data_IF_732248735192
#
_entry.id   IF_732248735192
#
_cell.length_a   1.000
_cell.length_b   1.000
_cell.length_c   1.000
_cell.angle_alpha   90.00
_cell.angle_beta   90.00
_cell.angle_gamma   90.00
#
_symmetry.space_group_name_H-M   'P 1'
#
loop_
_entity.id
_entity.type
_entity.pdbx_description
1 polymer ?
#
# COMPACT_ATOMS: atom_id res chain seq x y z
N UNK A 1 -64.02 21.43 42.17
CA UNK A 1 -64.13 19.46 41.92
C UNK A 1 -64.29 19.53 40.70
N UNK A 2 -62.82 19.05 39.73
CA UNK A 2 -61.74 19.02 39.48
C UNK A 2 -61.84 18.98 38.04
N UNK A 3 -60.88 20.35 37.55
CA UNK A 3 -60.59 20.56 35.90
C UNK A 3 -59.71 19.12 35.35
N UNK A 4 -60.35 18.83 34.33
CA UNK A 4 -60.35 17.78 33.37
C UNK A 4 -59.50 18.59 31.76
N UNK A 5 -58.92 18.92 31.65
CA UNK A 5 -58.14 19.46 30.25
C UNK A 5 -56.39 19.40 30.32
N UNK A 6 -56.07 17.96 30.75
CA UNK A 6 -54.72 17.61 30.71
C UNK A 6 -54.61 15.95 30.42
N UNK A 7 -55.01 15.43 29.09
CA UNK A 7 -54.02 14.52 28.93
C UNK A 7 -54.45 14.11 27.38
N UNK A 8 -54.36 15.23 26.26
CA UNK A 8 -53.97 14.78 24.95
C UNK A 8 -53.09 15.52 24.39
N UNK A 9 -52.07 16.04 24.97
CA UNK A 9 -50.60 16.27 24.74
C UNK A 9 -49.85 15.52 24.85
N UNK A 10 -50.03 14.23 25.55
CA UNK A 10 -48.58 13.01 25.65
C UNK A 10 -48.61 12.03 25.10
N UNK A 11 -49.48 11.73 24.46
CA UNK A 11 -49.95 10.73 22.79
C UNK A 11 -48.89 11.44 21.79
N UNK A 12 -48.98 12.35 21.43
CA UNK A 12 -48.68 13.27 20.05
C UNK A 12 -47.25 12.74 19.82
N UNK A 13 -46.32 13.43 21.10
CA UNK A 13 -45.22 13.52 21.34
C UNK A 13 -44.66 12.13 21.27
N UNK A 14 -45.09 10.99 22.28
CA UNK A 14 -43.96 9.57 21.78
C UNK A 14 -44.11 8.78 20.17
N UNK A 15 -45.28 9.07 19.69
CA UNK A 15 -45.17 8.91 18.11
C UNK A 15 -44.26 9.46 17.26
N UNK A 16 -44.35 11.09 17.32
CA UNK A 16 -42.98 11.56 16.61
C UNK A 16 -41.62 11.04 16.69
N UNK A 17 -40.86 11.03 17.98
CA UNK A 17 -39.90 10.70 18.48
C UNK A 17 -39.58 9.14 17.92
N UNK A 18 -40.49 8.30 17.73
CA UNK A 18 -40.31 6.76 17.26
C UNK A 18 -40.86 7.08 16.06
N UNK A 19 -41.32 7.89 14.89
CA UNK A 19 -41.18 8.02 13.38
C UNK A 19 -39.32 8.42 13.16
N UNK A 20 -39.28 9.51 13.72
CA UNK A 20 -38.07 9.88 13.99
C UNK A 20 -36.44 9.27 13.88
N UNK A 21 -36.67 8.24 15.33
CA UNK A 21 -35.75 6.94 15.10
C UNK A 21 -35.69 6.17 14.68
N UNK A 22 -37.12 5.82 13.58
CA UNK A 22 -37.16 4.26 12.51
C UNK A 22 -36.46 5.55 11.36
N UNK A 23 -36.91 6.60 10.97
CA UNK A 23 -36.16 7.04 9.52
C UNK A 23 -35.06 7.27 9.82
N UNK A 24 -34.29 7.64 10.85
CA UNK A 24 -32.63 7.75 11.48
C UNK A 24 -32.58 6.43 10.99
N UNK A 25 -32.81 5.39 11.67
CA UNK A 25 -31.86 4.05 11.15
C UNK A 25 -31.77 3.45 10.11
N UNK A 26 -33.60 3.33 9.24
CA UNK A 26 -33.43 3.44 7.64
C UNK A 26 -32.60 4.05 7.30
N UNK A 27 -32.37 5.56 7.40
CA UNK A 27 -31.43 5.95 6.67
C UNK A 27 -30.17 6.32 7.17
N UNK A 28 -29.68 5.65 8.23
CA UNK A 28 -28.20 4.86 8.31
C UNK A 28 -28.31 3.21 8.03
N UNK A 29 -29.04 2.50 7.58
CA UNK A 29 -28.52 1.24 6.83
C UNK A 29 -28.31 1.80 5.54
N UNK A 30 -29.36 2.73 4.95
CA UNK A 30 -29.47 2.79 3.60
C UNK A 30 -28.01 3.43 3.28
N UNK A 31 -27.23 4.12 3.80
CA UNK A 31 -26.40 4.71 3.55
C UNK A 31 -25.63 3.63 3.79
N UNK A 32 -24.88 2.86 4.83
CA UNK A 32 -23.92 1.94 5.14
C UNK A 32 -24.31 0.78 3.80
N UNK A 33 -25.35 0.45 3.23
CA UNK A 33 -25.43 -0.18 2.11
C UNK A 33 -24.65 -0.04 1.09
N UNK A 34 -24.86 1.71 0.65
CA UNK A 34 -24.61 1.96 -0.34
C UNK A 34 -23.20 2.63 -0.23
N UNK A 35 -22.70 3.02 0.79
CA UNK A 35 -20.97 2.55 1.01
C UNK A 35 -20.58 1.34 0.85
N UNK A 36 -21.15 0.02 1.48
CA UNK A 36 -20.80 -1.05 0.85
C UNK A 36 -20.79 -1.72 -0.44
N UNK A 37 -21.65 -0.98 -1.57
CA UNK A 37 -21.72 -1.34 -2.67
C UNK A 37 -20.99 -0.36 -3.79
N UNK A 38 -20.44 0.97 -2.91
CA UNK A 38 -19.75 1.64 -3.91
C UNK A 38 -18.04 1.48 -3.28
N UNK A 39 -17.92 0.60 -2.17
CA UNK A 39 -16.68 -0.18 -1.65
C UNK A 39 -16.48 -1.38 -2.62
N UNK A 40 -17.62 -2.58 -3.10
CA UNK A 40 -18.20 -3.35 -3.70
C UNK A 40 -17.23 -3.25 -5.34
N UNK A 41 -17.77 -2.07 -5.49
CA UNK A 41 -17.86 -1.52 -6.76
C UNK A 41 -16.28 -0.88 -7.36
N UNK A 42 -15.56 -1.21 -6.26
CA UNK A 42 -14.07 0.02 -5.93
C UNK A 42 -14.21 1.84 -6.80
N UNK A 43 -15.46 2.41 -7.01
CA UNK A 43 -16.00 3.73 -7.17
C UNK A 43 -15.53 4.39 -5.64
N UNK A 44 -15.43 3.56 -4.26
CA UNK A 44 -14.38 4.81 -3.57
C UNK A 44 -12.87 4.24 -3.51
N UNK A 45 -12.22 5.95 -3.87
CA UNK A 45 -11.15 5.53 -3.59
C UNK A 45 -10.47 4.87 -2.16
N UNK A 46 -10.51 3.77 -1.94
CA UNK A 46 -9.27 3.45 -1.00
C UNK A 46 -7.77 4.31 -1.19
N UNK A 47 -7.64 5.62 -0.64
CA UNK A 47 -6.62 6.14 -0.88
C UNK A 47 -5.57 4.86 -0.86
N UNK A 48 -4.38 4.12 -1.34
CA UNK A 48 -3.12 3.89 -0.84
C UNK A 48 -3.24 4.51 0.51
N UNK A 49 -3.02 3.79 1.86
CA UNK A 49 -2.97 4.55 3.03
C UNK A 49 -1.51 4.97 3.38
N UNK A 50 -1.92 6.53 3.53
CA UNK A 50 -0.55 7.40 3.66
C UNK A 50 0.81 6.88 3.73
N UNK A 51 1.41 6.56 2.53
CA UNK A 51 2.56 6.25 2.87
C UNK A 51 3.83 6.99 3.70
N UNK A 52 4.63 6.97 3.99
CA UNK A 52 6.05 7.81 4.51
C UNK A 52 6.83 7.61 3.29
N UNK A 53 7.15 9.06 2.95
CA UNK A 53 8.13 9.21 1.54
C UNK A 53 9.36 9.68 2.16
N UNK A 54 10.41 8.86 1.82
CA UNK A 54 11.96 9.01 2.07
C UNK A 54 12.72 9.46 0.96
N UNK A 55 13.68 10.45 1.15
CA UNK A 55 15.19 9.70 -0.11
C UNK A 55 16.06 9.04 0.19
N UNK A 56 16.08 8.32 -0.32
CA UNK A 56 17.33 7.08 -0.41
C UNK A 56 18.57 7.82 -1.29
N UNK A 57 19.76 7.45 -1.11
CA UNK A 57 20.79 7.49 -1.52
C UNK A 57 21.75 6.78 -1.60
N UNK A 58 21.68 6.19 -2.86
CA UNK A 58 22.50 4.63 -3.22
C UNK A 58 24.15 5.15 -3.80
N UNK A 59 25.30 4.81 -3.08
CA UNK A 59 26.93 4.73 -3.51
C UNK A 59 27.44 3.67 -3.73
N UNK A 60 28.84 3.79 -3.81
CA UNK A 60 29.37 2.75 -3.95
C UNK A 60 30.21 1.94 -2.57
N UNK A 61 29.60 2.78 -1.40
CA UNK A 61 30.03 2.64 0.30
C UNK A 61 31.23 3.16 0.63
N UNK A 62 32.02 4.24 -0.75
CA UNK A 62 33.18 5.15 -0.71
C UNK A 62 32.85 6.43 -0.35
N UNK A 63 31.75 6.43 -0.88
CA UNK A 63 30.91 7.87 -1.54
C UNK A 63 30.84 8.72 -2.83
N UNK A 64 30.68 7.70 -3.92
CA UNK A 64 30.46 7.25 -5.11
C UNK A 64 28.95 7.20 -5.09
N UNK A 65 28.39 8.60 -5.48
CA UNK A 65 27.31 8.13 -5.85
C UNK A 65 26.90 7.71 -6.66
N UNK A 66 25.66 6.65 -6.74
CA UNK A 66 24.99 5.78 -8.09
C UNK A 66 23.68 6.36 -8.39
N UNK A 67 22.81 6.64 -7.63
CA UNK A 67 21.63 7.54 -7.52
C UNK A 67 20.95 7.67 -6.63
N UNK A 68 19.83 8.50 -6.86
CA UNK A 68 18.85 9.59 -5.61
C UNK A 68 17.51 9.17 -6.09
N UNK A 69 16.87 8.27 -4.86
CA UNK A 69 15.42 8.12 -5.44
C UNK A 69 14.71 8.85 -4.64
N UNK A 70 13.45 8.95 -4.48
CA UNK A 70 12.22 8.76 -3.90
C UNK A 70 11.37 7.99 -3.45
N UNK A 71 11.13 7.20 -2.15
CA UNK A 71 10.40 6.00 -1.80
C UNK A 71 9.40 6.36 -0.97
N UNK A 72 8.60 5.37 -1.20
CA UNK A 72 7.30 5.63 -0.38
C UNK A 72 7.58 3.88 0.39
N UNK A 73 7.34 4.19 1.63
CA UNK A 73 8.04 3.01 2.80
C UNK A 73 6.66 2.55 3.02
N UNK A 74 6.61 0.96 2.44
CA UNK A 74 5.47 -0.04 3.00
C UNK A 74 6.46 -0.23 4.19
N UNK A 75 5.75 -0.15 5.44
CA UNK A 75 6.04 -0.93 6.89
C UNK A 75 4.81 -1.67 7.28
N UNK A 76 3.98 -1.53 6.97
CA UNK A 76 2.59 -2.43 7.45
C UNK A 76 2.61 -3.09 6.72
N UNK A 77 2.56 -4.37 7.54
CA UNK A 77 1.77 -5.79 6.48
C UNK A 77 1.06 -5.52 5.16
N UNK A 78 -0.27 -4.75 5.82
CA UNK A 78 -1.37 -4.34 4.36
C UNK A 78 -0.53 -3.73 3.88
N UNK A 79 0.05 -2.35 3.69
CA UNK A 79 1.01 -1.56 2.66
C UNK A 79 2.08 -2.69 1.82
N UNK A 80 2.99 -3.80 2.88
CA UNK A 80 3.90 -4.66 2.10
C UNK A 80 2.99 -6.13 1.02
N UNK A 81 1.64 -6.08 1.24
CA UNK A 81 1.11 -7.01 0.64
C UNK A 81 0.02 -6.13 -0.52
N UNK A 82 -0.24 -5.19 -0.81
CA UNK A 82 -0.18 -4.43 -2.08
C UNK A 82 0.66 -4.17 -2.52
N UNK A 83 1.78 -3.85 -2.24
CA UNK A 83 3.16 -3.13 -2.29
C UNK A 83 3.04 -2.19 -3.68
N UNK A 84 3.20 -2.27 -5.02
CA UNK A 84 3.17 -1.87 -5.95
C UNK A 84 2.05 -2.61 -7.44
N UNK A 85 1.12 -3.49 -6.19
CA UNK A 85 -0.01 -4.30 -7.23
C UNK A 85 -0.91 -2.97 -7.70
N UNK A 86 -1.33 -3.00 -8.99
CA UNK A 86 -2.52 -2.11 -9.63
C UNK A 86 -1.56 -0.76 -9.59
N UNK A 87 -0.62 -0.93 -9.39
CA UNK A 87 0.43 0.23 -10.38
C UNK A 87 0.80 0.62 -11.34
N UNK A 88 0.37 1.37 -12.55
CA UNK A 88 0.27 1.44 -14.15
C UNK A 88 1.80 1.74 -14.54
N UNK A 89 2.57 2.47 -13.67
CA UNK A 89 3.83 2.51 -14.22
C UNK A 89 4.56 3.76 -12.91
N UNK A 90 5.92 3.42 -12.19
CA UNK A 90 6.49 4.39 -11.47
C UNK A 90 7.45 5.10 -12.08
N UNK A 91 7.86 6.50 -11.47
CA UNK A 91 8.47 7.77 -12.10
C UNK A 91 9.94 7.05 -12.09
N UNK A 92 10.58 7.66 -12.82
CA UNK A 92 12.12 7.13 -12.96
C UNK A 92 12.97 7.68 -11.87
N UNK A 93 12.51 8.46 -10.67
CA UNK A 93 13.37 8.92 -9.47
C UNK A 93 12.64 8.33 -8.65
N UNK A 94 11.56 7.00 -8.87
CA UNK A 94 10.64 6.95 -7.47
C UNK A 94 11.13 4.96 -7.80
N UNK A 95 10.59 5.24 -5.90
CA UNK A 95 10.91 3.64 -5.72
C UNK A 95 9.54 2.98 -4.75
N UNK A 96 9.30 1.66 -4.50
CA UNK A 96 8.89 1.59 -2.81
C UNK A 96 9.82 0.59 -1.76
N UNK A 97 9.90 0.78 -0.98
CA UNK A 97 10.66 0.47 0.12
C UNK A 97 9.92 -0.34 1.00
N UNK A 98 9.98 -1.66 1.40
CA UNK A 98 9.89 -2.31 2.16
C UNK A 98 10.68 -2.59 3.27
N UNK A 99 10.32 -2.48 4.52
CA UNK A 99 11.21 -2.67 6.32
C UNK A 99 10.58 -4.06 6.71
N UNK A 100 11.57 -4.79 7.06
CA UNK A 100 11.05 -5.56 8.15
C UNK A 100 12.15 -5.21 9.31
N UNK A 101 11.21 -5.74 10.04
CA UNK A 101 12.05 -5.83 11.97
C UNK A 101 13.31 -6.43 12.05
N UNK A 102 13.88 -7.64 11.39
CA UNK A 102 14.94 -7.91 11.37
C UNK A 102 15.46 -8.49 10.17
N UNK A 103 16.31 -8.53 9.76
CA UNK A 103 17.44 -9.49 8.67
C UNK A 103 16.86 -10.98 8.72
N UNK A 104 16.35 -11.19 7.24
CA UNK A 104 16.14 -12.76 6.98
C UNK A 104 15.91 -12.72 5.16
N UNK A 105 15.24 -14.14 4.78
CA UNK A 105 14.83 -14.14 3.38
C UNK A 105 13.72 -13.48 3.08
N UNK A 106 13.69 -12.40 2.28
CA UNK A 106 12.27 -12.40 1.69
C UNK A 106 11.96 -12.22 0.07
N UNK A 107 10.75 -12.95 0.36
CA UNK A 107 10.55 -13.49 -1.21
C UNK A 107 9.39 -12.16 -1.22
N UNK A 108 9.88 -12.03 -2.89
CA UNK A 108 8.64 -10.49 -3.70
C UNK A 108 8.48 -11.19 -4.72
N UNK A 109 7.05 -10.45 -4.65
CA UNK A 109 6.08 -11.47 -6.31
C UNK A 109 5.38 -10.25 -6.51
N UNK A 110 5.36 -10.69 -8.14
CA UNK A 110 4.83 -9.33 -9.11
C UNK A 110 3.17 -9.67 -9.43
N UNK A 111 2.90 -9.70 -7.99
CA UNK A 111 0.86 -9.88 -8.13
C UNK A 111 0.19 -8.38 -8.56
N UNK A 112 -0.70 -8.68 -9.91
CA UNK A 112 -1.13 -7.68 -10.52
C UNK A 112 -0.70 -6.75 -11.29
N UNK A 113 0.85 -7.00 -11.62
CA UNK A 113 1.83 -5.79 -12.12
C UNK A 113 1.81 -5.62 -13.27
N UNK A 114 1.77 -4.33 -14.05
CA UNK A 114 2.01 -3.80 -15.01
C UNK A 114 2.97 -3.54 -15.76
N UNK A 115 3.90 -3.65 -14.68
CA UNK A 115 5.31 -3.07 -15.78
C UNK A 115 6.90 -3.95 -14.79
N UNK A 116 7.57 -4.25 -15.70
CA UNK A 116 8.67 -4.81 -14.89
C UNK A 116 9.46 -4.21 -13.85
N UNK A 117 10.31 -4.54 -12.46
CA UNK A 117 10.95 -4.21 -11.26
C UNK A 117 12.24 -4.73 -11.80
N UNK A 118 13.42 -4.13 -10.95
CA UNK A 118 14.46 -4.52 -9.81
C UNK A 118 14.18 -4.45 -8.36
N UNK A 119 14.06 -5.29 -8.34
CA UNK A 119 14.34 -5.94 -6.54
C UNK A 119 15.31 -5.99 -6.24
N UNK A 120 16.09 -5.33 -5.03
CA UNK A 120 16.96 -4.67 -4.59
C UNK A 120 17.24 -5.07 -2.97
N UNK A 121 17.92 -6.34 -2.96
CA UNK A 121 17.92 -6.38 -1.31
C UNK A 121 19.30 -6.13 -0.62
N UNK A 122 18.54 -5.33 0.56
CA UNK A 122 19.31 -4.19 1.76
C UNK A 122 19.56 -5.26 2.77
N UNK A 123 20.78 -5.43 3.03
CA UNK A 123 20.84 -5.71 4.43
C UNK A 123 20.71 -4.55 5.60
N UNK A 124 20.23 -5.08 7.32
CA UNK A 124 20.30 -4.11 8.10
C UNK A 124 21.53 -2.84 8.57
N UNK A 125 22.77 -3.56 7.84
CA UNK A 125 23.78 -2.21 7.61
C UNK A 125 23.84 -1.51 6.38
N UNK A 126 22.36 -1.13 5.68
CA UNK A 126 22.45 -0.61 4.69
C UNK A 126 22.86 -0.83 3.23
N UNK A 127 23.93 -2.52 3.34
CA UNK A 127 24.62 -3.12 1.99
C UNK A 127 23.49 -3.22 1.38
N UNK A 128 23.86 -3.75 -0.31
CA UNK A 128 23.05 -3.70 -1.01
C UNK A 128 23.41 -5.78 -1.34
N UNK A 129 22.64 -6.39 -1.02
CA UNK A 129 23.10 -8.06 -0.99
C UNK A 129 22.87 -8.77 -2.17
N UNK A 130 22.12 -8.43 -2.83
CA UNK A 130 21.46 -8.70 -4.05
C UNK A 130 20.80 -8.01 -4.73
N UNK A 131 20.53 -8.37 -5.99
CA UNK A 131 19.12 -7.24 -7.32
C UNK A 131 19.01 -8.53 -8.16
N UNK A 132 18.16 -8.37 -8.05
CA UNK A 132 17.21 -9.64 -9.07
C UNK A 132 16.21 -8.55 -10.71
N UNK A 133 15.59 -8.82 -11.33
CA UNK A 133 15.20 -7.92 -12.13
C UNK A 133 13.56 -9.31 -12.27
N UNK A 134 12.57 -8.60 -11.88
CA UNK A 134 11.86 -9.63 -12.67
C UNK A 134 10.40 -8.39 -13.46
N UNK A 135 10.37 -9.52 -14.75
CA UNK A 135 9.61 -9.24 -15.49
C UNK A 135 7.80 -8.70 -15.25
N UNK A 136 7.19 -8.13 -15.82
CA UNK A 136 5.77 -7.95 -15.93
C UNK A 136 5.18 -9.51 -15.89
N UNK A 137 4.21 -10.12 -15.14
CA UNK A 137 3.14 -11.10 -15.76
C UNK A 137 2.86 -10.67 -17.05
N UNK A 138 3.06 -11.74 -18.05
CA UNK A 138 2.60 -11.99 -19.17
C UNK A 138 1.15 -12.18 -19.60
N UNK A 139 0.24 -11.63 -19.55
CA UNK A 139 -1.17 -11.64 -19.98
C UNK A 139 -2.23 -11.38 -19.09
N UNK A 140 -3.47 -11.50 -19.25
CA UNK A 140 -4.65 -11.57 -18.71
C UNK A 140 -4.29 -12.83 -17.28
N UNK A 141 -4.46 -11.39 -16.49
CA UNK A 141 -4.22 -12.50 -14.87
C UNK A 141 -5.74 -13.64 -14.82
N UNK A 142 -5.01 -14.74 -14.68
CA UNK A 142 -5.83 -15.76 -14.87
C UNK A 142 -5.47 -16.07 -13.04
N UNK A 143 -7.14 -16.41 -12.47
CA UNK A 143 -6.85 -16.83 -10.74
C UNK A 143 -6.10 -17.96 -10.60
N UNK A 144 -5.28 -18.74 -11.65
CA UNK A 144 -4.46 -20.09 -11.15
C UNK A 144 -3.20 -19.79 -11.51
N UNK A 145 -2.54 -18.36 -11.92
CA UNK A 145 -1.49 -18.38 -12.15
C UNK A 145 -0.23 -18.16 -11.02
N UNK A 146 0.84 -18.90 -11.48
CA UNK A 146 1.93 -18.46 -10.13
C UNK A 146 2.82 -17.07 -10.69
N UNK A 147 3.06 -16.23 -9.77
CA UNK A 147 3.17 -15.09 -9.80
C UNK A 147 4.57 -15.31 -10.10
N UNK A 148 5.66 -14.43 -10.70
CA UNK A 148 6.68 -14.24 -11.14
C UNK A 148 7.16 -14.08 -9.44
N UNK A 149 8.51 -14.15 -9.02
CA UNK A 149 8.92 -14.14 -7.55
C UNK A 149 10.46 -14.52 -7.69
N UNK A 150 11.10 -13.53 -6.25
CA UNK A 150 12.38 -14.10 -6.04
C UNK A 150 12.86 -13.89 -4.73
N UNK A 151 13.62 -14.24 -4.49
CA UNK A 151 14.05 -14.20 -2.83
C UNK A 151 15.64 -14.26 -2.66
N UNK A 152 15.84 -13.07 -1.64
CA UNK A 152 16.84 -12.56 -1.64
C UNK A 152 17.55 -12.02 0.21
N UNK A 153 18.11 -12.18 0.67
CA UNK A 153 18.27 -11.85 2.11
C UNK A 153 18.35 -9.87 2.25
N UNK A 154 17.62 -9.89 3.34
CA UNK A 154 17.15 -8.32 3.43
C UNK A 154 16.64 -8.32 4.86
N UNK A 155 16.64 -7.10 4.98
CA UNK A 155 16.01 -6.46 6.20
C UNK A 155 15.30 -5.28 5.61
N UNK A 156 15.18 -4.80 4.21
CA UNK A 156 14.79 -4.25 3.60
C UNK A 156 14.87 -4.53 1.99
N UNK A 157 13.71 -4.10 1.72
CA UNK A 157 13.68 -4.44 0.28
C UNK A 157 13.54 -3.25 -0.57
N UNK A 158 14.04 -2.78 -1.28
CA UNK A 158 13.66 -2.00 -2.44
C UNK A 158 13.25 -2.31 -4.01
N UNK A 159 11.79 -1.86 -4.49
CA UNK A 159 11.41 -1.91 -5.68
C UNK A 159 11.83 -0.91 -6.71
N UNK A 160 12.18 -0.78 -7.76
CA UNK A 160 12.40 0.47 -8.94
C UNK A 160 12.21 -0.21 -9.79
N UNK A 161 12.03 1.10 -10.91
CA UNK A 161 11.61 0.65 -12.74
C UNK A 161 12.77 -0.18 -12.78
N UNK A 162 12.41 -1.22 -13.58
CA UNK A 162 13.60 -2.26 -14.37
C UNK A 162 14.81 -1.87 -14.80
N UNK A 163 16.20 -2.26 -14.82
CA UNK A 163 16.77 -1.68 -15.34
C UNK A 163 17.53 -0.17 -15.05
N UNK A 164 16.99 -0.08 -13.74
CA UNK A 164 17.40 1.57 -12.94
C UNK A 164 18.93 0.61 -12.71
N UNK A 165 18.92 -0.15 -12.00
CA UNK A 165 19.95 -0.84 -11.36
C UNK A 165 21.14 -0.69 -12.59
N UNK A 166 21.03 -1.26 -13.69
CA UNK A 166 21.87 -1.22 -14.74
C UNK A 166 22.36 0.25 -15.11
N UNK A 167 21.49 0.84 -15.50
CA UNK A 167 21.64 2.69 -16.11
C UNK A 167 23.09 3.10 -15.06
N UNK A 168 22.82 2.78 -13.50
CA UNK A 168 23.00 3.83 -12.81
C UNK A 168 24.59 2.69 -12.09
N UNK A 169 24.86 1.29 -13.08
CA UNK A 169 25.80 1.04 -12.18
C UNK A 169 26.04 0.57 -10.63
N UNK A 170 24.68 0.51 -10.14
CA UNK A 170 23.95 -0.64 -9.03
C UNK A 170 24.07 -1.73 -8.86
N UNK A 171 25.14 -2.29 -7.77
CA UNK A 171 25.36 -3.36 -8.00
C UNK A 171 25.43 -3.99 -5.95
N UNK A 172 25.79 -5.23 -6.25
CA UNK A 172 25.69 -5.82 -4.70
C UNK A 172 26.94 -5.63 -4.06
N UNK A 173 26.71 -5.26 -2.56
CA UNK A 173 28.15 -4.06 -2.43
C UNK A 173 28.28 -3.04 -2.25
N UNK A 174 27.28 -2.21 -2.99
CA UNK A 174 27.08 -1.25 -3.27
C UNK A 174 26.26 -0.28 -1.07
N UNK A 175 26.12 0.29 -1.05
CA UNK A 175 25.37 1.18 -0.08
C UNK A 175 24.32 1.55 -0.08
N UNK A 176 22.85 1.56 0.42
CA UNK A 176 21.78 2.61 0.94
C UNK A 176 22.04 3.44 1.86
N UNK A 177 21.79 4.48 1.83
CA UNK A 177 21.09 5.49 2.96
C UNK A 177 20.34 6.56 3.04
N UNK A 178 19.91 6.86 4.01
CA UNK A 178 18.52 7.32 4.15
C UNK A 178 17.03 6.33 4.75
N UNK A 179 17.61 4.85 5.10
CA UNK A 179 16.65 4.00 5.78
C UNK A 179 15.79 4.39 6.85
N UNK A 180 15.18 3.77 6.94
CA UNK A 180 14.11 4.22 8.24
C UNK A 180 14.75 4.12 9.74
#
# INVERSE_FOLDING_TARGET
>A
MPDESNDTDEEDSAGGIRRYAVLGVTGVLVLVLVLLFLFYTGLLPVTGGDYEQRTLEVTDCTGTERGVLTVDVAESFGQQYVGLSRTGSLAADRGMLFTYGEEGDREIVMRNMDFPLDIVYIGGNGEITGIETLDAPGGPIEYYLTYDSTTGTGQYVLEVNAGWSEAHGVSAGDCVTGLP
#
